data_IF_400136322515
#
_entry.id   IF_400136322515
#
_cell.length_a   1.000
_cell.length_b   1.000
_cell.length_c   1.000
_cell.angle_alpha   90.00
_cell.angle_beta   90.00
_cell.angle_gamma   90.00
#
_symmetry.space_group_name_H-M   'P 1'
#
loop_
_entity.id
_entity.type
_entity.pdbx_description
1 polymer ?
#
# COMPACT_ATOMS: atom_id res chain seq x y z
N UNK A 1 10.92 -22.87 -26.45
CA UNK A 1 10.80 -23.15 -24.63
C UNK A 1 9.52 -22.30 -25.00
N UNK A 2 8.90 -23.15 -23.83
CA UNK A 2 7.64 -22.57 -24.09
C UNK A 2 8.12 -20.80 -22.74
N UNK A 3 7.36 -19.97 -22.77
CA UNK A 3 7.69 -18.38 -21.85
C UNK A 3 7.34 -19.13 -20.70
N UNK A 4 8.24 -18.62 -19.81
CA UNK A 4 7.74 -18.98 -18.41
C UNK A 4 7.51 -17.56 -17.20
N UNK A 5 6.46 -18.04 -16.77
CA UNK A 5 5.58 -16.93 -16.05
C UNK A 5 5.68 -16.64 -14.76
N UNK A 6 5.77 -15.40 -13.85
CA UNK A 6 5.57 -15.39 -12.02
C UNK A 6 4.48 -15.10 -11.97
N UNK A 7 3.47 -15.99 -11.10
CA UNK A 7 2.24 -15.81 -11.20
C UNK A 7 1.74 -15.52 -10.10
N UNK A 8 1.56 -14.59 -9.26
CA UNK A 8 1.23 -14.53 -7.68
C UNK A 8 -0.15 -14.26 -7.65
N UNK A 9 -1.09 -14.78 -6.38
CA UNK A 9 -2.28 -14.84 -6.12
C UNK A 9 -2.18 -14.79 -4.98
N UNK A 10 -3.08 -14.36 -4.31
CA UNK A 10 -3.66 -14.00 -3.24
C UNK A 10 -5.24 -13.64 -2.45
N UNK A 11 -5.92 -13.58 -1.74
CA UNK A 11 -7.11 -13.27 -1.41
C UNK A 11 -7.48 -14.33 -0.85
N UNK A 12 -9.03 -14.10 -0.91
CA UNK A 12 -10.07 -14.68 0.12
C UNK A 12 -11.42 -14.50 -1.02
N UNK A 13 -11.93 -15.65 -1.15
CA UNK A 13 -13.65 -15.64 -1.41
C UNK A 13 -14.22 -15.88 -0.38
N UNK A 14 -15.81 -15.16 0.01
CA UNK A 14 -16.93 -15.78 0.96
C UNK A 14 -18.03 -16.00 0.48
N UNK A 15 -18.58 -17.75 1.27
CA UNK A 15 -19.43 -17.76 0.00
C UNK A 15 -20.63 -17.97 1.54
N UNK A 16 -20.19 -17.78 2.11
CA UNK A 16 -21.61 -17.18 3.55
C UNK A 16 -22.17 -18.35 4.19
N UNK A 17 -22.80 -19.84 3.42
CA UNK A 17 -22.64 -20.51 3.99
C UNK A 17 -22.15 -22.19 3.62
N UNK A 18 -22.64 -23.11 4.74
CA UNK A 18 -22.14 -24.58 3.96
C UNK A 18 -22.70 -25.01 2.18
N UNK A 19 -24.29 -25.16 2.21
CA UNK A 19 -24.54 -25.23 0.62
C UNK A 19 -24.06 -24.34 0.02
N UNK A 20 -23.43 -23.15 0.13
CA UNK A 20 -22.71 -22.46 -1.09
C UNK A 20 -21.36 -23.30 -1.45
N UNK A 21 -21.32 -23.15 -0.22
CA UNK A 21 -19.55 -23.66 -0.42
C UNK A 21 -19.36 -25.12 -0.61
N UNK A 22 -19.72 -26.39 -0.28
CA UNK A 22 -20.07 -27.43 -0.87
C UNK A 22 -20.12 -27.34 -2.60
N UNK A 23 -21.30 -26.73 -2.66
CA UNK A 23 -21.45 -26.74 -3.97
C UNK A 23 -20.43 -25.87 -5.15
N UNK A 24 -19.56 -24.94 -4.62
CA UNK A 24 -18.65 -24.09 -4.94
C UNK A 24 -17.19 -25.47 -5.32
N UNK A 25 -17.23 -25.69 -3.94
CA UNK A 25 -15.77 -26.99 -4.00
C UNK A 25 -16.01 -27.99 -4.72
N UNK A 26 -17.22 -28.72 -5.24
CA UNK A 26 -17.51 -29.66 -6.50
C UNK A 26 -17.46 -28.95 -7.72
N UNK A 27 -17.89 -27.95 -7.71
CA UNK A 27 -17.62 -27.08 -9.48
C UNK A 27 -16.04 -26.47 -9.57
N UNK A 28 -15.38 -26.47 -8.90
CA UNK A 28 -13.83 -26.00 -8.60
C UNK A 28 -13.16 -27.48 -9.31
N UNK A 29 -13.23 -28.44 -8.36
CA UNK A 29 -12.76 -30.11 -8.45
C UNK A 29 -13.34 -30.32 -9.89
N UNK A 30 -14.38 -30.76 -10.40
CA UNK A 30 -14.83 -30.67 -11.09
C UNK A 30 -14.05 -30.19 -12.99
N UNK A 31 -14.11 -28.71 -12.26
CA UNK A 31 -13.79 -27.96 -13.67
C UNK A 31 -12.51 -28.07 -13.78
N UNK A 32 -11.75 -28.49 -12.86
CA UNK A 32 -10.24 -28.57 -12.51
C UNK A 32 -9.71 -29.93 -13.54
N UNK A 33 -10.07 -31.13 -12.62
CA UNK A 33 -10.57 -32.32 -13.02
C UNK A 33 -10.73 -32.39 -14.86
N UNK A 34 -11.94 -31.70 -15.27
CA UNK A 34 -12.01 -32.34 -16.45
C UNK A 34 -12.07 -30.87 -17.74
N UNK A 35 -12.06 -29.99 -17.57
CA UNK A 35 -11.45 -28.26 -18.06
C UNK A 35 -10.09 -28.44 -18.28
N UNK A 36 -9.92 -28.22 -17.22
CA UNK A 36 -8.44 -28.11 -17.18
C UNK A 36 -7.23 -28.83 -17.22
N UNK A 37 -7.76 -30.53 -16.99
CA UNK A 37 -6.49 -31.60 -16.47
C UNK A 37 -5.74 -31.47 -15.59
N UNK A 38 -6.10 -30.78 -14.52
CA UNK A 38 -5.28 -30.53 -13.15
C UNK A 38 -3.73 -29.51 -13.72
N UNK A 39 -4.27 -28.76 -14.67
CA UNK A 39 -3.59 -27.76 -15.33
C UNK A 39 -3.72 -26.08 -14.36
N UNK A 40 -3.83 -25.79 -13.19
CA UNK A 40 -3.70 -24.73 -12.50
C UNK A 40 -3.14 -25.21 -11.87
N UNK A 41 -3.13 -23.96 -10.93
CA UNK A 41 -1.90 -23.17 -9.55
C UNK A 41 -2.67 -23.68 -8.22
N UNK A 42 -3.46 -24.02 -8.34
CA UNK A 42 -4.14 -23.80 -6.62
C UNK A 42 -4.83 -25.50 -6.60
N UNK A 43 -4.15 -25.84 -5.33
CA UNK A 43 -4.52 -27.19 -4.46
C UNK A 43 -5.89 -26.47 -4.01
N UNK A 44 -6.84 -27.89 -4.01
CA UNK A 44 -8.37 -26.83 -2.94
C UNK A 44 -8.00 -27.69 -1.88
N UNK A 45 -7.53 -28.72 -1.59
CA UNK A 45 -7.43 -28.97 -0.05
C UNK A 45 -6.75 -27.87 0.82
N UNK A 46 -5.41 -26.97 0.13
CA UNK A 46 -5.60 -25.91 0.74
C UNK A 46 -5.68 -24.69 0.83
N UNK A 47 -6.63 -24.64 -0.41
CA UNK A 47 -7.47 -23.19 -0.47
C UNK A 47 -9.34 -23.37 0.19
N UNK A 48 -9.44 -24.75 0.29
CA UNK A 48 -10.78 -24.18 0.86
C UNK A 48 -10.63 -23.85 2.08
N UNK A 49 -11.71 -23.60 2.94
CA UNK A 49 -11.66 -23.68 4.51
C UNK A 49 -13.22 -23.87 5.22
N UNK A 50 -13.18 -25.02 5.22
CA UNK A 50 -14.62 -25.43 5.95
C UNK A 50 -15.60 -24.84 6.81
N UNK A 51 -14.46 -24.60 7.92
CA UNK A 51 -15.16 -23.71 8.89
C UNK A 51 -15.54 -22.58 8.64
N UNK A 52 -15.26 -21.69 7.66
CA UNK A 52 -15.15 -20.41 7.82
C UNK A 52 -15.80 -20.46 6.44
N UNK A 53 -15.88 -20.96 5.61
CA UNK A 53 -16.80 -21.07 4.41
C UNK A 53 -16.16 -20.22 3.53
N UNK A 54 -15.31 -20.53 3.18
CA UNK A 54 -14.08 -19.66 2.45
C UNK A 54 -13.06 -20.79 0.95
N UNK A 55 -12.38 -19.84 0.03
CA UNK A 55 -12.05 -20.29 -0.24
C UNK A 55 -10.38 -19.26 0.02
N UNK A 56 -9.50 -19.77 0.71
CA UNK A 56 -8.30 -18.29 1.35
C UNK A 56 -7.00 -18.74 0.56
N UNK A 57 -6.58 -18.22 -0.29
CA UNK A 57 -5.26 -18.09 -0.59
C UNK A 57 -4.29 -16.86 -0.29
N UNK A 58 -3.56 -17.62 1.15
CA UNK A 58 -2.50 -17.03 1.57
C UNK A 58 -1.61 -16.43 0.30
N UNK A 59 -1.02 -15.32 -0.06
CA UNK A 59 0.39 -14.76 -1.12
C UNK A 59 0.92 -15.95 -1.32
N UNK A 60 0.98 -16.61 -2.64
CA UNK A 60 1.93 -17.67 -2.90
C UNK A 60 2.63 -16.43 -4.34
N UNK A 61 3.61 -17.65 -4.69
CA UNK A 61 4.32 -17.04 -5.96
C UNK A 61 4.83 -18.95 -6.62
N UNK A 62 4.16 -18.75 -8.10
CA UNK A 62 4.67 -19.78 -8.63
C UNK A 62 5.47 -19.58 -10.54
N UNK A 63 6.20 -20.27 -10.25
CA UNK A 63 6.45 -19.99 -11.87
C UNK A 63 5.32 -21.45 -12.74
N UNK A 64 4.77 -20.49 -13.46
CA UNK A 64 3.61 -20.88 -14.36
C UNK A 64 3.67 -20.65 -16.14
N UNK A 65 3.54 -21.81 -16.94
CA UNK A 65 2.83 -21.36 -18.35
C UNK A 65 2.01 -20.32 -18.67
N UNK A 66 1.63 -20.12 -19.64
CA UNK A 66 0.55 -19.22 -20.17
C UNK A 66 -0.82 -20.09 -20.08
N UNK A 67 -0.71 -21.26 -20.45
CA UNK A 67 -1.93 -21.99 -20.06
C UNK A 67 -2.45 -22.29 -19.03
N UNK A 68 -1.58 -22.10 -17.85
CA UNK A 68 -2.02 -22.77 -16.16
C UNK A 68 -2.37 -21.32 -15.76
N UNK A 69 -1.71 -20.25 -15.91
CA UNK A 69 -2.13 -19.27 -15.37
C UNK A 69 -3.29 -18.67 -15.45
N UNK A 70 -3.88 -18.87 -16.88
CA UNK A 70 -5.30 -18.28 -17.69
C UNK A 70 -6.37 -19.53 -17.57
N UNK A 71 -5.90 -20.83 -17.10
CA UNK A 71 -7.13 -21.99 -16.67
C UNK A 71 -7.19 -21.43 -15.36
N UNK A 72 -6.08 -20.95 -14.25
CA UNK A 72 -6.27 -20.58 -12.77
C UNK A 72 -7.28 -19.59 -12.85
N UNK A 73 -7.05 -18.24 -13.69
CA UNK A 73 -7.56 -17.41 -13.72
C UNK A 73 -9.39 -17.66 -14.20
N UNK A 74 -9.06 -18.44 -15.06
CA UNK A 74 -10.72 -18.91 -15.59
C UNK A 74 -11.53 -19.63 -14.68
N UNK A 75 -10.97 -20.02 -13.61
CA UNK A 75 -11.64 -21.10 -12.78
C UNK A 75 -11.49 -19.88 -11.83
N UNK A 76 -10.90 -19.62 -11.54
CA UNK A 76 -11.22 -18.54 -9.93
C UNK A 76 -12.41 -17.43 -10.35
N UNK A 77 -12.69 -16.59 -11.38
CA UNK A 77 -13.52 -15.98 -12.26
C UNK A 77 -15.16 -16.89 -12.37
N UNK A 78 -15.03 -17.95 -12.76
CA UNK A 78 -15.56 -18.64 -12.80
C UNK A 78 -16.68 -19.25 -11.08
N UNK A 79 -15.75 -19.08 -10.48
CA UNK A 79 -16.20 -19.83 -8.85
C UNK A 79 -16.26 -18.39 -8.43
N UNK A 80 -16.12 -16.85 -8.19
CA UNK A 80 -16.34 -15.62 -8.07
C UNK A 80 -17.85 -15.43 -8.26
N UNK A 81 -18.65 -15.79 -9.41
CA UNK A 81 -20.15 -15.65 -9.06
C UNK A 81 -21.09 -15.95 -7.97
N UNK A 82 -20.14 -17.70 -7.44
CA UNK A 82 -21.07 -17.78 -6.63
C UNK A 82 -20.30 -16.97 -5.07
N UNK A 83 -19.89 -16.46 -4.75
CA UNK A 83 -18.87 -15.85 -3.53
C UNK A 83 -20.58 -14.44 -3.57
N UNK A 84 -19.78 -14.06 -2.77
CA UNK A 84 -20.81 -13.17 -2.23
C UNK A 84 -20.06 -12.09 -1.07
N UNK A 85 -19.19 -12.01 -0.97
CA UNK A 85 -17.90 -11.08 -0.45
C UNK A 85 -16.52 -11.51 -1.33
N UNK A 86 -15.42 -10.51 -0.91
CA UNK A 86 -14.15 -10.82 -0.67
C UNK A 86 -13.49 -10.90 -2.33
N UNK A 87 -12.19 -10.83 -2.53
CA UNK A 87 -11.55 -10.63 -4.02
C UNK A 87 -10.52 -11.63 -3.91
N UNK A 88 -9.95 -12.01 -4.73
CA UNK A 88 -8.92 -12.53 -5.06
C UNK A 88 -7.90 -11.99 -6.37
N UNK A 89 -6.63 -11.22 -5.71
CA UNK A 89 -6.10 -10.61 -6.77
C UNK A 89 -5.00 -11.70 -7.04
N UNK A 90 -4.61 -11.61 -8.79
CA UNK A 90 -3.71 -12.34 -9.37
C UNK A 90 -2.96 -11.36 -9.84
N UNK A 91 -1.65 -11.32 -9.93
CA UNK A 91 -0.57 -10.63 -11.23
C UNK A 91 0.08 -11.66 -11.69
N UNK A 92 0.39 -11.29 -12.97
CA UNK A 92 1.63 -11.74 -13.82
C UNK A 92 2.26 -11.24 -14.09
N UNK A 93 3.65 -11.53 -14.34
CA UNK A 93 4.86 -11.13 -13.99
C UNK A 93 5.54 -11.93 -15.73
N UNK A 94 6.07 -11.04 -16.56
CA UNK A 94 6.77 -12.02 -17.76
C UNK A 94 8.17 -10.52 -17.78
N UNK A 95 9.58 -11.11 -18.13
CA UNK A 95 10.31 -10.21 -17.92
C UNK A 95 10.54 -9.13 -17.61
N UNK A 96 10.40 -8.87 -15.73
CA UNK A 96 10.42 -8.07 -15.17
C UNK A 96 9.02 -6.94 -15.41
N UNK A 97 7.95 -7.48 -16.62
CA UNK A 97 6.94 -6.15 -16.50
C UNK A 97 5.76 -7.20 -16.29
N UNK A 98 5.01 -6.17 -15.54
CA UNK A 98 3.74 -7.11 -15.17
C UNK A 98 2.56 -6.72 -16.47
N UNK A 99 2.14 -7.98 -16.85
CA UNK A 99 1.05 -8.62 -17.85
C UNK A 99 0.06 -8.52 -17.54
N UNK A 100 -0.23 -8.88 -16.14
CA UNK A 100 -1.90 -9.06 -15.54
C UNK A 100 -1.85 -8.49 -14.47
N UNK A 101 -2.88 -7.67 -13.97
CA UNK A 101 -3.73 -7.29 -12.63
C UNK A 101 -4.52 -7.15 -12.60
N UNK A 102 -5.32 -8.40 -12.56
CA UNK A 102 -6.92 -8.59 -11.99
C UNK A 102 -7.25 -8.90 -11.07
N UNK A 103 -8.53 -8.53 -10.45
CA UNK A 103 -9.15 -8.39 -9.42
C UNK A 103 -10.06 -9.48 -9.46
N UNK A 104 -10.40 -10.55 -8.88
CA UNK A 104 -11.40 -11.43 -8.71
C UNK A 104 -12.49 -11.32 -7.71
N UNK A 105 -13.55 -10.78 -8.05
CA UNK A 105 -14.90 -10.20 -7.21
C UNK A 105 -16.17 -10.88 -7.52
N UNK A 106 -16.78 -10.96 -6.25
CA UNK A 106 -18.24 -11.44 -6.79
C UNK A 106 -18.72 -10.33 -7.09
N UNK A 107 -19.69 -10.66 -8.44
CA UNK A 107 -20.33 -9.73 -9.39
C UNK A 107 -21.73 -10.73 -9.59
N UNK A 108 -22.86 -9.52 -9.70
CA UNK A 108 -24.37 -10.28 -9.84
C UNK A 108 -24.93 -9.59 -8.81
N UNK A 109 -26.19 -9.81 -8.79
CA UNK A 109 -27.59 -9.26 -8.32
C UNK A 109 -27.51 -9.71 -6.77
N UNK A 110 -27.10 -9.98 -5.79
CA UNK A 110 -27.27 -10.20 -4.94
C UNK A 110 -27.10 -9.12 -3.91
N UNK A 111 -28.26 -8.83 -3.16
CA UNK A 111 -28.43 -7.37 -2.43
C UNK A 111 -26.76 -6.99 -1.88
N UNK A 112 -26.27 -8.02 -1.14
CA UNK A 112 -24.88 -7.46 -0.49
C UNK A 112 -23.52 -7.17 -1.49
N UNK A 113 -23.71 -7.85 -2.91
CA UNK A 113 -22.91 -6.97 -3.60
C UNK A 113 -23.35 -6.27 -4.28
N UNK A 114 -24.67 -5.83 -4.41
CA UNK A 114 -24.92 -4.18 -4.95
C UNK A 114 -24.91 -3.49 -3.97
N UNK A 115 -25.14 -3.58 -2.55
CA UNK A 115 -24.98 -2.76 -1.81
C UNK A 115 -23.23 -2.58 -1.40
N UNK A 116 -22.63 -3.21 -1.76
CA UNK A 116 -21.10 -3.04 -1.50
C UNK A 116 -20.37 -2.26 -2.82
N UNK A 117 -20.90 -2.41 -4.00
CA UNK A 117 -20.79 -1.86 -5.09
C UNK A 117 -20.75 -0.63 -5.26
N UNK A 118 -22.20 -0.12 -5.07
CA UNK A 118 -23.09 1.14 -4.60
C UNK A 118 -22.26 1.75 -3.24
N UNK A 119 -21.91 1.00 -2.35
CA UNK A 119 -20.58 2.07 -1.40
C UNK A 119 -19.45 2.32 -1.78
N UNK A 120 -19.24 1.46 -2.72
CA UNK A 120 -17.44 1.38 -2.87
C UNK A 120 -17.66 2.77 -4.08
N UNK A 121 -18.65 2.72 -5.49
CA UNK A 121 -18.79 3.88 -5.98
C UNK A 121 -18.49 5.24 -5.47
N UNK A 122 -19.55 5.71 -4.72
CA UNK A 122 -19.86 6.59 -3.63
C UNK A 122 -18.63 7.22 -2.59
N UNK A 123 -17.55 6.10 -2.66
CA UNK A 123 -16.24 6.82 -1.79
C UNK A 123 -15.36 7.59 -2.45
N UNK A 124 -15.61 7.38 -4.09
CA UNK A 124 -15.14 7.93 -4.69
C UNK A 124 -15.45 10.11 -5.21
N UNK A 125 -17.01 9.87 -5.05
CA UNK A 125 -17.56 10.95 -5.14
C UNK A 125 -17.51 11.70 -3.76
N UNK A 126 -16.90 13.10 -4.31
CA UNK A 126 -16.85 14.09 -3.15
C UNK A 126 -18.46 14.62 -2.88
N UNK A 127 -18.34 14.40 -1.10
CA UNK A 127 -19.73 14.90 -0.90
C UNK A 127 -20.53 13.76 -0.30
N UNK A 128 -20.52 12.83 -0.86
CA UNK A 128 -21.27 11.42 -0.91
C UNK A 128 -21.20 10.93 0.03
N UNK A 129 -19.96 10.53 1.25
CA UNK A 129 -19.82 10.53 2.29
C UNK A 129 -20.94 9.51 3.11
N UNK A 130 -22.01 10.19 3.56
CA UNK A 130 -23.54 9.51 3.92
C UNK A 130 -24.04 8.66 3.15
N UNK A 131 -24.23 8.62 2.14
CA UNK A 131 -24.52 7.57 1.02
C UNK A 131 -24.00 6.86 1.01
N UNK A 132 -22.60 6.85 1.19
CA UNK A 132 -21.60 5.96 1.04
C UNK A 132 -21.78 5.11 2.23
N UNK A 133 -22.03 5.67 3.40
CA UNK A 133 -21.73 4.86 4.30
C UNK A 133 -23.44 4.07 4.47
N UNK A 134 -24.12 4.36 4.22
CA UNK A 134 -25.70 4.15 4.19
C UNK A 134 -25.53 2.50 3.37
N UNK A 135 -24.83 2.86 2.06
CA UNK A 135 -24.65 1.99 1.04
C UNK A 135 -23.68 0.30 2.05
N UNK A 136 -22.90 0.86 2.41
CA UNK A 136 -21.68 -0.04 3.34
C UNK A 136 -22.19 -0.68 4.30
N UNK A 137 -23.04 0.11 5.35
CA UNK A 137 -23.65 -0.45 6.22
C UNK A 137 -24.94 -1.45 5.45
N UNK A 138 -25.48 -1.09 4.91
CA UNK A 138 -26.84 -2.14 4.00
C UNK A 138 -25.69 -3.44 3.17
N UNK A 139 -24.24 -3.37 3.12
CA UNK A 139 -23.47 -4.40 2.77
C UNK A 139 -22.98 -5.34 3.97
N UNK A 140 -22.69 -4.64 5.10
CA UNK A 140 -22.50 -5.22 6.33
C UNK A 140 -23.27 -5.73 7.46
N UNK A 141 -24.74 -5.19 7.31
CA UNK A 141 -25.81 -5.43 7.60
C UNK A 141 -26.49 -7.19 6.87
N UNK A 142 -25.98 -7.19 5.51
CA UNK A 142 -26.31 -8.36 4.81
C UNK A 142 -25.55 -9.46 5.57
N UNK A 143 -24.47 -9.56 5.09
CA UNK A 143 -23.03 -10.09 5.95
C UNK A 143 -22.46 -9.55 6.76
N UNK A 144 -22.08 -9.91 8.13
CA UNK A 144 -21.20 -9.20 8.67
C UNK A 144 -19.59 -9.74 9.05
N UNK A 145 -19.05 -10.70 7.86
CA UNK A 145 -18.56 -11.21 7.28
C UNK A 145 -17.23 -10.35 5.97
N UNK A 146 -18.17 -9.28 5.80
CA UNK A 146 -17.72 -7.87 4.02
C UNK A 146 -16.42 -7.49 4.91
N UNK A 147 -15.53 -7.94 4.66
CA UNK A 147 -13.97 -7.44 5.51
C UNK A 147 -13.82 -6.21 4.35
N UNK A 148 -14.00 -6.15 2.87
CA UNK A 148 -13.90 -4.70 2.16
C UNK A 148 -14.72 -3.53 2.26
N UNK A 149 -16.00 -4.30 2.89
CA UNK A 149 -16.99 -2.90 3.33
C UNK A 149 -17.10 -2.53 4.59
N UNK A 150 -15.96 -3.12 5.33
CA UNK A 150 -15.54 -2.55 6.39
C UNK A 150 -14.26 -1.64 6.16
N UNK A 151 -13.25 -1.85 5.34
CA UNK A 151 -12.27 -1.20 4.80
C UNK A 151 -12.31 -0.10 4.41
N UNK A 152 -13.91 0.17 3.43
CA UNK A 152 -14.37 1.20 2.79
C UNK A 152 -15.23 2.09 3.64
N UNK A 153 -15.39 2.20 4.67
CA UNK A 153 -16.14 2.24 5.60
C UNK A 153 -15.69 2.91 6.46
N UNK A 154 -14.60 2.27 7.13
CA UNK A 154 -13.20 3.26 7.63
C UNK A 154 -12.71 4.07 7.05
N UNK A 155 -12.70 4.35 5.45
CA UNK A 155 -11.92 5.25 5.09
C UNK A 155 -13.44 6.42 4.89
N UNK A 156 -14.37 6.04 4.58
CA UNK A 156 -15.03 7.19 4.85
C UNK A 156 -15.30 7.72 6.18
N UNK A 157 -15.17 6.92 7.27
CA UNK A 157 -14.87 7.69 8.68
C UNK A 157 -13.72 8.43 8.96
N UNK A 158 -12.48 7.90 8.49
CA UNK A 158 -11.10 8.52 7.98
C UNK A 158 -11.26 10.02 7.55
N UNK A 159 -11.83 10.01 6.65
CA UNK A 159 -12.66 11.54 5.92
C UNK A 159 -13.17 12.11 6.89
N UNK A 160 -13.91 11.76 7.59
CA UNK A 160 -14.90 12.46 8.58
C UNK A 160 -14.43 12.51 9.55
N UNK A 161 -13.19 11.58 9.70
CA UNK A 161 -12.29 12.30 10.89
C UNK A 161 -12.67 12.22 12.12
N UNK A 162 -13.43 10.38 11.88
CA UNK A 162 -14.01 9.85 12.88
C UNK A 162 -13.05 8.84 13.23
N UNK A 163 -12.07 8.94 13.92
CA UNK A 163 -10.94 8.41 13.93
C UNK A 163 -11.29 6.78 14.70
N UNK A 164 -12.10 7.00 15.57
CA UNK A 164 -12.63 5.80 16.66
C UNK A 164 -12.94 4.75 15.91
N UNK A 165 -13.94 5.19 15.11
CA UNK A 165 -15.00 4.05 14.35
C UNK A 165 -14.21 3.86 13.17
N UNK A 166 -13.63 4.93 12.34
CA UNK A 166 -11.88 4.19 11.58
C UNK A 166 -11.44 3.21 11.90
N UNK A 167 -10.88 2.91 13.03
CA UNK A 167 -9.83 1.88 13.85
C UNK A 167 -10.64 0.99 13.98
N UNK A 168 -11.80 0.83 14.27
CA UNK A 168 -12.75 0.08 14.63
C UNK A 168 -12.63 -0.95 13.39
N UNK A 169 -13.51 0.14 12.53
CA UNK A 169 -13.62 -0.79 10.77
C UNK A 169 -12.17 -1.47 10.52
N UNK A 170 -11.01 -0.78 9.85
CA UNK A 170 -9.54 -1.31 9.54
C UNK A 170 -9.48 -2.18 9.97
N UNK A 171 -9.46 -2.36 11.62
CA UNK A 171 -9.46 -3.43 12.48
C UNK A 171 -10.23 -4.85 12.01
N UNK A 172 -11.44 -4.58 12.08
CA UNK A 172 -12.51 -5.78 11.43
C UNK A 172 -11.89 -6.02 9.76
N UNK A 173 -11.66 -5.41 9.45
CA UNK A 173 -11.05 -5.40 7.69
C UNK A 173 -10.09 -6.48 8.00
N UNK A 174 -9.09 -5.91 8.65
CA UNK A 174 -7.88 -6.60 8.45
C UNK A 174 -8.16 -8.33 9.86
N UNK A 175 -9.35 -8.84 10.68
CA UNK A 175 -9.32 -9.62 11.24
C UNK A 175 -9.59 -10.46 10.37
N UNK A 176 -11.04 -9.86 9.27
CA UNK A 176 -12.12 -11.03 8.02
C UNK A 176 -10.71 -11.02 6.90
N UNK A 177 -10.29 -10.03 6.40
CA UNK A 177 -9.57 -10.32 5.23
C UNK A 177 -7.82 -9.78 5.57
N UNK A 178 -6.81 -10.44 6.13
CA UNK A 178 -5.90 -10.52 6.90
C UNK A 178 -4.43 -9.87 5.36
N UNK A 179 -4.96 -10.19 4.03
CA UNK A 179 -4.40 -9.97 3.22
C UNK A 179 -4.73 -8.85 2.35
N UNK A 180 -5.86 -7.84 3.14
CA UNK A 180 -5.88 -6.07 2.61
C UNK A 180 -5.25 -5.02 2.54
N UNK A 181 -3.90 -4.86 1.97
CA UNK A 181 -3.15 -3.75 2.18
C UNK A 181 -3.82 -2.08 2.69
N UNK A 182 -5.22 -2.09 2.01
CA UNK A 182 -5.63 -1.00 2.30
C UNK A 182 -6.10 -0.82 3.51
N UNK A 183 -6.46 -1.72 4.13
CA UNK A 183 -7.20 -1.89 5.77
C UNK A 183 -5.93 -1.51 6.54
N UNK A 184 -4.78 -2.20 6.05
CA UNK A 184 -3.76 -1.59 7.47
C UNK A 184 -3.37 -0.48 6.76
N UNK A 185 -3.07 0.27 6.03
CA UNK A 185 -2.75 1.62 5.38
C UNK A 185 -3.13 2.10 5.74
N UNK A 186 -5.29 2.18 6.30
CA UNK A 186 -5.75 3.28 6.76
C UNK A 186 -6.07 2.93 8.51
N UNK A 187 -5.50 2.17 8.73
CA UNK A 187 -5.62 1.75 9.99
C UNK A 187 -3.84 2.28 10.42
N UNK A 188 -2.56 2.27 9.95
CA UNK A 188 -1.81 2.78 10.04
C UNK A 188 -1.41 4.43 10.03
N UNK A 189 -2.64 5.17 9.27
CA UNK A 189 -3.08 6.81 9.21
C UNK A 189 -3.51 6.94 10.28
N UNK A 190 -4.53 6.38 10.91
CA UNK A 190 -5.45 6.58 12.23
C UNK A 190 -4.27 6.40 13.29
N UNK A 191 -3.63 5.62 13.37
CA UNK A 191 -2.50 5.31 14.64
C UNK A 191 -1.09 6.01 14.39
N UNK A 192 -0.82 6.85 13.23
CA UNK A 192 -0.20 8.19 12.96
C UNK A 192 -0.94 9.54 14.06
N UNK A 193 -1.88 9.50 13.42
CA UNK A 193 -2.58 10.63 13.81
C UNK A 193 -2.93 10.54 15.48
N UNK A 194 -3.38 9.00 15.90
CA UNK A 194 -3.01 9.34 17.68
C UNK A 194 -1.57 9.28 17.92
N UNK A 195 -0.68 9.43 17.61
CA UNK A 195 0.63 9.11 17.73
C UNK A 195 0.75 8.04 18.05
N UNK A 196 0.38 6.94 17.68
CA UNK A 196 1.18 5.32 17.99
C UNK A 196 1.81 5.15 16.90
N UNK A 197 2.98 5.71 17.15
CA UNK A 197 3.69 5.34 15.91
C UNK A 197 4.74 4.20 15.41
N UNK A 198 5.15 3.59 16.63
CA UNK A 198 5.14 2.03 16.48
C UNK A 198 3.71 1.21 15.80
N UNK A 199 2.98 1.12 16.34
CA UNK A 199 1.76 0.04 15.38
C UNK A 199 1.54 0.71 14.12
N UNK A 200 2.08 2.23 13.91
CA UNK A 200 1.72 2.36 13.00
C UNK A 200 2.85 1.95 11.53
N UNK A 201 3.85 1.80 12.16
CA UNK A 201 5.43 0.98 11.14
C UNK A 201 4.92 -0.14 11.28
N UNK A 202 4.43 -0.94 12.24
CA UNK A 202 3.74 -2.66 12.04
C UNK A 202 3.12 -2.94 10.88
N UNK A 203 1.66 -1.54 11.13
CA UNK A 203 0.26 -1.97 9.71
C UNK A 203 1.01 -1.73 8.32
N UNK A 204 2.14 -0.56 8.26
CA UNK A 204 2.59 -0.46 7.21
C UNK A 204 3.63 -1.34 6.60
N UNK A 205 4.22 -2.22 7.48
CA UNK A 205 4.90 -3.47 7.23
C UNK A 205 4.48 -4.41 6.46
N UNK A 206 2.99 -4.69 7.43
CA UNK A 206 1.58 -5.76 6.68
C UNK A 206 0.90 -4.83 5.02
N UNK A 207 0.72 -3.56 5.52
CA UNK A 207 0.37 -3.38 3.93
C UNK A 207 1.44 -3.53 2.91
N UNK A 208 2.66 -3.36 3.41
CA UNK A 208 3.75 -3.50 2.15
C UNK A 208 4.28 -5.25 1.75
N UNK A 209 3.86 -5.96 2.72
CA UNK A 209 3.89 -7.57 2.95
C UNK A 209 2.68 -8.21 1.81
N UNK A 210 1.05 -7.57 1.68
CA UNK A 210 0.25 -8.09 1.50
C UNK A 210 -0.36 -7.43 0.24
N UNK A 211 0.94 -6.63 -0.49
CA UNK A 211 1.04 -5.66 -1.50
C UNK A 211 2.16 -6.52 -2.67
N UNK A 212 2.24 -5.38 -3.71
CA UNK A 212 3.07 -5.69 -4.68
C UNK A 212 3.82 -4.74 -5.14
N UNK A 213 5.10 -4.74 -5.48
CA UNK A 213 6.05 -3.34 -5.97
C UNK A 213 5.89 -2.68 -7.37
N UNK A 214 4.30 -3.65 -7.93
CA UNK A 214 3.46 -2.55 -8.70
C UNK A 214 2.78 -2.05 -8.36
N UNK A 215 2.18 -1.82 -7.30
CA UNK A 215 1.34 -1.04 -6.66
C UNK A 215 1.47 0.29 -5.87
N UNK A 216 0.78 0.88 -6.15
CA UNK A 216 1.54 2.26 -5.54
C UNK A 216 1.75 1.94 -3.91
N UNK A 217 0.66 1.36 -3.44
CA UNK A 217 0.53 1.47 -1.60
C UNK A 217 2.08 0.90 -1.27
N UNK A 218 2.44 -0.21 -1.92
CA UNK A 218 3.97 -0.59 -1.79
C UNK A 218 4.65 0.51 -1.42
N UNK A 219 5.03 1.24 -2.24
CA UNK A 219 6.21 2.53 -2.12
C UNK A 219 5.51 3.40 -1.05
N UNK A 220 4.27 3.70 -1.17
CA UNK A 220 3.72 4.44 0.27
C UNK A 220 3.88 4.09 1.49
N UNK A 221 3.96 2.78 1.43
CA UNK A 221 4.01 2.07 2.93
C UNK A 221 5.81 2.47 2.69
N UNK A 222 6.70 1.69 2.30
CA UNK A 222 7.80 2.22 2.63
C UNK A 222 8.51 3.80 2.81
N UNK A 223 7.77 4.59 1.99
CA UNK A 223 8.03 6.26 2.80
C UNK A 223 8.19 6.49 3.81
N UNK A 224 6.29 6.05 4.10
CA UNK A 224 5.78 6.28 5.39
C UNK A 224 6.89 5.91 6.60
N UNK A 225 7.13 4.24 6.50
CA UNK A 225 8.02 3.60 7.34
C UNK A 225 9.03 4.59 7.43
N UNK A 226 9.91 4.84 6.62
CA UNK A 226 10.96 5.40 6.53
C UNK A 226 10.93 6.79 7.50
N UNK A 227 10.33 7.10 7.21
CA UNK A 227 9.12 8.71 7.90
C UNK A 227 9.11 8.76 9.53
N UNK A 228 8.37 7.64 9.55
CA UNK A 228 8.22 7.50 10.71
C UNK A 228 9.73 6.89 11.64
N UNK A 229 10.52 6.00 11.14
CA UNK A 229 11.86 5.85 11.81
C UNK A 229 12.43 6.83 11.59
N UNK A 230 12.49 7.87 11.18
CA UNK A 230 13.26 8.61 11.23
C UNK A 230 12.99 10.07 12.37
N UNK A 231 11.61 9.97 12.26
CA UNK A 231 10.80 10.73 13.62
C UNK A 231 11.21 10.33 15.04
N UNK A 232 11.33 8.91 14.79
CA UNK A 232 11.69 7.80 16.29
C UNK A 232 12.97 7.79 16.30
N UNK A 233 13.92 8.67 15.59
CA UNK A 233 15.51 8.50 15.67
C UNK A 233 15.96 6.97 14.82
N UNK A 234 15.30 6.20 14.43
CA UNK A 234 15.95 4.78 13.98
C UNK A 234 16.24 5.01 12.54
N UNK A 235 17.23 5.94 12.51
CA UNK A 235 18.35 6.50 11.37
C UNK A 235 18.73 5.19 10.54
N UNK A 236 18.92 4.16 10.81
CA UNK A 236 19.43 3.10 10.01
C UNK A 236 18.28 2.14 9.35
N UNK A 237 17.20 2.28 10.00
CA UNK A 237 16.01 1.41 9.66
C UNK A 237 15.23 2.54 8.61
N UNK A 238 15.46 3.83 8.57
CA UNK A 238 14.76 5.24 7.93
C UNK A 238 15.73 4.85 6.79
N UNK A 239 17.17 4.61 6.30
CA UNK A 239 17.73 4.75 5.42
C UNK A 239 17.38 3.81 4.82
N UNK A 240 17.40 2.47 5.38
CA UNK A 240 16.79 1.27 4.28
C UNK A 240 15.75 1.16 3.71
N UNK A 241 14.65 2.07 4.51
CA UNK A 241 13.43 1.77 3.57
C UNK A 241 13.11 3.15 2.59
N UNK A 242 13.98 3.88 2.37
CA UNK A 242 13.79 5.40 1.84
C UNK A 242 14.82 5.11 1.20
N UNK A 243 15.52 4.60 1.10
CA UNK A 243 16.81 4.08 -0.17
C UNK A 243 16.30 3.55 -1.02
N UNK A 244 14.85 2.29 -0.76
CA UNK A 244 14.62 1.34 -1.71
C UNK A 244 13.40 2.82 -2.64
N UNK A 245 12.90 3.80 -2.03
CA UNK A 245 11.87 4.69 -2.93
C UNK A 245 12.75 5.64 -3.41
N UNK A 246 14.00 5.91 -3.11
CA UNK A 246 14.53 7.46 -3.62
C UNK A 246 15.69 6.29 -5.10
N UNK A 247 15.53 5.13 -4.84
CA UNK A 247 16.09 4.89 -5.79
C UNK A 247 15.12 3.95 -6.99
N UNK A 248 14.00 4.35 -6.99
CA UNK A 248 12.82 3.58 -7.66
C UNK A 248 12.27 4.55 -8.68
N UNK A 249 12.40 4.55 -10.02
CA UNK A 249 12.47 5.18 -11.42
C UNK A 249 10.72 5.53 -11.55
N UNK A 250 10.50 6.23 -10.40
CA UNK A 250 8.81 6.85 -11.03
C UNK A 250 8.54 7.25 -11.97
N UNK A 251 7.73 7.03 -12.45
CA UNK A 251 6.76 7.60 -13.69
C UNK A 251 6.15 8.97 -13.30
N UNK A 252 5.90 10.42 -13.82
CA UNK A 252 4.78 11.22 -13.34
C UNK A 252 3.56 10.76 -13.03
N UNK A 253 2.62 9.89 -13.99
CA UNK A 253 1.81 9.63 -13.44
C UNK A 253 1.74 8.65 -11.80
N UNK A 254 2.41 8.34 -11.68
CA UNK A 254 2.46 7.54 -10.31
C UNK A 254 2.67 8.36 -9.11
N UNK A 255 1.05 7.79 -8.52
CA UNK A 255 1.23 8.56 -6.93
C UNK A 255 2.36 9.06 -6.11
N UNK A 256 3.49 8.27 -6.07
CA UNK A 256 4.23 8.18 -5.26
C UNK A 256 5.55 9.42 -5.93
N UNK A 257 5.47 9.45 -7.41
CA UNK A 257 6.58 10.25 -7.72
C UNK A 257 6.42 12.02 -7.56
N UNK A 258 5.51 12.41 -6.78
CA UNK A 258 5.59 13.95 -6.27
C UNK A 258 6.26 13.40 -5.11
N UNK A 259 6.05 12.44 -4.40
CA UNK A 259 6.95 12.56 -3.08
C UNK A 259 8.65 12.05 -3.14
N UNK A 260 9.01 12.32 -3.93
CA UNK A 260 10.15 11.68 -4.26
C UNK A 260 11.30 12.98 -3.66
N UNK A 261 10.75 13.96 -3.97
CA UNK A 261 11.77 15.03 -3.10
C UNK A 261 11.72 15.21 -1.53
N UNK A 262 10.11 14.65 -1.10
CA UNK A 262 10.19 14.59 0.31
C UNK A 262 10.90 13.27 1.10
N UNK A 263 10.89 12.23 0.19
CA UNK A 263 11.68 11.59 0.36
C UNK A 263 13.18 11.24 0.13
N UNK A 264 13.78 12.20 -0.77
CA UNK A 264 15.04 12.55 -0.79
C UNK A 264 15.18 13.02 0.36
N UNK A 265 15.01 14.00 0.82
CA UNK A 265 15.10 15.62 1.79
C UNK A 265 15.46 14.12 3.18
N UNK A 266 14.41 13.29 3.38
CA UNK A 266 14.35 12.60 4.88
C UNK A 266 15.37 11.60 4.87
N UNK A 267 15.59 10.80 3.55
CA UNK A 267 17.50 10.09 3.32
C UNK A 267 18.34 10.82 3.35
N UNK A 268 18.52 12.14 2.91
CA UNK A 268 19.47 12.78 3.31
C UNK A 268 19.85 13.38 4.70
N UNK A 269 18.52 13.36 5.72
CA UNK A 269 18.38 13.44 6.99
C UNK A 269 19.32 12.39 7.88
N UNK A 270 18.29 11.62 7.16
CA UNK A 270 19.17 10.56 8.24
C UNK A 270 20.28 9.94 7.78
N UNK A 271 21.16 9.93 6.64
CA UNK A 271 22.35 9.64 6.45
C UNK A 271 23.11 10.51 7.04
N UNK A 272 22.40 11.98 7.23
CA UNK A 272 23.32 13.17 7.62
C UNK A 272 23.41 12.83 9.61
N UNK A 273 22.64 12.06 10.12
CA UNK A 273 22.78 11.93 11.34
C UNK A 273 23.59 10.63 11.67
N UNK A 274 23.54 9.53 10.74
CA UNK A 274 24.61 8.46 10.99
C UNK A 274 26.20 8.60 10.74
N UNK A 275 26.24 10.31 9.93
CA UNK A 275 27.72 10.59 9.89
C UNK A 275 28.02 10.07 8.49
N UNK A 276 27.05 9.70 7.57
CA UNK A 276 27.22 9.61 6.14
C UNK A 276 27.39 10.97 5.03
N UNK A 277 27.98 12.11 5.76
CA UNK A 277 27.71 13.16 5.02
C UNK A 277 27.70 13.42 3.56
N UNK A 278 28.95 12.77 3.06
CA UNK A 278 28.65 12.92 1.34
C UNK A 278 27.54 12.29 0.90
N UNK A 279 26.76 10.77 0.95
CA UNK A 279 26.00 10.61 0.66
C UNK A 279 24.53 11.45 1.11
N UNK A 280 24.14 11.93 2.45
CA UNK A 280 23.64 13.13 2.45
C UNK A 280 23.55 14.45 1.55
N UNK A 281 24.76 14.67 1.33
CA UNK A 281 24.94 15.69 0.28
C UNK A 281 24.36 15.68 -1.28
N UNK A 282 24.44 14.23 -1.87
CA UNK A 282 24.30 13.41 -3.08
C UNK A 282 22.65 13.38 -2.86
N UNK A 283 21.84 13.35 -1.68
CA UNK A 283 20.52 13.18 -1.63
C UNK A 283 20.06 14.47 -1.59
N UNK A 284 20.44 15.62 -0.91
CA UNK A 284 19.73 16.54 -0.90
C UNK A 284 20.30 17.32 -2.20
N UNK A 285 20.88 17.02 -3.10
CA UNK A 285 21.43 17.52 -4.15
C UNK A 285 19.99 16.72 -4.98
N UNK A 286 20.35 15.94 -4.90
CA UNK A 286 19.00 15.01 -5.88
C UNK A 286 17.94 15.43 -5.44
N UNK A 287 16.97 15.76 -4.96
CA UNK A 287 16.01 16.52 -4.12
C UNK A 287 15.45 17.80 -5.17
N UNK A 288 16.59 18.49 -5.94
CA UNK A 288 16.14 19.88 -6.69
C UNK A 288 15.74 19.55 -7.96
N UNK A 289 16.25 17.99 -8.35
CA UNK A 289 15.96 17.48 -9.72
C UNK A 289 14.16 17.65 -9.61
N UNK A 290 13.32 17.59 -8.66
CA UNK A 290 11.76 17.71 -8.37
C UNK A 290 11.19 19.05 -8.28
N UNK A 291 11.06 19.63 -9.07
CA UNK A 291 10.10 20.62 -8.44
C UNK A 291 8.35 20.50 -8.44
N UNK A 292 8.62 19.99 -6.94
CA UNK A 292 6.96 19.55 -6.60
C UNK A 292 6.80 20.93 -5.20
N UNK A 293 6.22 21.63 -5.78
CA UNK A 293 5.75 22.49 -4.81
C UNK A 293 3.95 22.14 -3.76
N UNK A 294 4.39 21.85 -3.06
CA UNK A 294 3.10 21.36 -1.79
C UNK A 294 3.45 22.02 -0.20
N UNK A 295 2.13 21.74 0.06
CA UNK A 295 2.47 22.65 1.27
C UNK A 295 2.97 21.47 1.85
N UNK A 296 3.30 20.35 1.71
CA UNK A 296 3.81 19.13 2.72
C UNK A 296 5.45 19.14 2.24
N UNK A 297 5.66 19.73 0.99
CA UNK A 297 7.06 19.60 1.04
C UNK A 297 8.19 20.49 2.14
N UNK A 298 9.34 19.81 2.64
CA UNK A 298 9.77 20.48 3.39
C UNK A 298 10.35 22.28 2.93
N UNK A 299 10.45 22.72 4.07
CA UNK A 299 10.36 24.19 3.67
C UNK A 299 11.20 24.86 2.86
N UNK A 300 11.63 25.68 2.27
CA UNK A 300 12.69 25.93 1.40
C UNK A 300 14.15 25.97 1.99
N UNK A 301 13.96 27.23 3.17
CA UNK A 301 14.84 27.30 4.59
C UNK A 301 15.62 26.12 4.79
N UNK A 302 14.71 24.83 5.19
CA UNK A 302 15.79 24.10 5.68
C UNK A 302 16.02 22.96 4.70
N UNK A 303 15.42 23.09 3.36
CA UNK A 303 16.38 22.32 2.12
C UNK A 303 17.45 22.75 2.04
N UNK A 304 18.00 23.86 2.23
CA UNK A 304 19.53 24.71 2.06
C UNK A 304 20.21 24.66 3.35
N UNK A 305 19.28 25.07 4.86
CA UNK A 305 20.36 24.74 5.53
C UNK A 305 20.78 23.13 5.70
N UNK A 306 19.97 22.26 5.61
CA UNK A 306 20.34 20.94 5.89
C UNK A 306 21.82 20.47 5.36
N UNK A 307 21.03 20.73 3.11
CA UNK A 307 22.34 20.32 2.75
C UNK A 307 23.77 21.31 3.16
N UNK A 308 23.19 22.43 3.08
CA UNK A 308 24.95 23.57 3.77
C UNK A 308 25.39 22.89 4.85
N UNK A 309 24.79 21.91 6.17
CA UNK A 309 24.91 21.48 7.01
C UNK A 309 26.19 20.10 6.83
N UNK A 310 25.26 19.33 5.92
CA UNK A 310 25.68 18.07 5.47
C UNK A 310 27.01 18.33 4.24
N UNK A 311 26.92 19.34 3.31
CA UNK A 311 28.35 19.88 2.44
C UNK A 311 29.68 20.39 3.95
N UNK A 312 29.09 20.85 4.55
CA UNK A 312 30.48 21.89 5.19
C UNK A 312 30.94 20.39 6.61
N UNK A 313 30.11 19.87 6.73
CA UNK A 313 30.29 18.10 7.76
C UNK A 313 30.91 17.35 7.04
N UNK A 314 30.91 17.25 5.81
CA UNK A 314 31.54 16.60 4.26
C UNK A 314 32.98 17.34 3.86
N UNK A 315 33.11 18.72 4.08
CA UNK A 315 34.08 19.37 3.62
C UNK A 315 34.26 19.53 2.50
N UNK A 316 33.14 20.07 1.77
CA UNK A 316 32.67 20.31 0.35
C UNK A 316 32.42 21.81 0.31
N UNK A 317 32.34 22.33 -0.57
CA UNK A 317 32.65 23.85 -1.03
C UNK A 317 30.65 24.43 -0.86
N UNK A 318 30.77 25.54 -1.01
CA UNK A 318 29.34 25.87 -1.61
C UNK A 318 28.61 25.74 -0.16
N UNK A 319 29.09 25.40 1.19
CA UNK A 319 28.19 25.14 2.58
C UNK A 319 27.70 26.89 2.63
N UNK A 320 28.67 27.61 2.40
CA UNK A 320 28.01 29.53 2.77
C UNK A 320 27.36 29.86 2.04
N UNK A 321 27.36 29.13 1.06
CA UNK A 321 26.35 29.72 -0.13
C UNK A 321 24.79 29.21 0.39
N UNK A 322 24.47 27.76 1.26
CA UNK A 322 23.67 27.45 1.09
C UNK A 322 23.01 27.73 2.63
N UNK A 323 23.79 28.22 3.57
CA UNK A 323 23.50 28.71 4.76
C UNK A 323 22.97 30.17 4.63
N UNK A 324 23.49 31.01 3.73
CA UNK A 324 23.32 32.07 3.07
C UNK A 324 21.29 32.28 2.94
N UNK A 325 21.37 31.51 2.12
CA UNK A 325 20.12 31.18 1.08
C UNK A 325 19.17 31.06 2.18
N UNK A 326 19.84 30.12 3.35
CA UNK A 326 18.61 29.75 4.43
C UNK A 326 18.18 30.67 5.04
N UNK A 327 19.24 31.55 5.80
CA UNK A 327 19.20 32.84 6.53
C UNK A 327 18.29 33.76 5.79
N UNK A 328 18.32 34.46 4.57
CA UNK A 328 17.85 35.35 3.42
C UNK A 328 16.33 34.43 3.20
N UNK A 329 15.84 33.00 3.69
CA UNK A 329 14.60 32.38 3.27
C UNK A 329 13.82 32.30 5.32
N UNK A 330 14.49 33.01 5.75
CA UNK A 330 13.84 33.69 7.39
C UNK A 330 14.30 32.26 8.19
N UNK A 331 15.46 30.87 7.95
CA UNK A 331 15.71 30.49 8.96
C UNK A 331 16.80 31.38 9.87
N UNK A 332 16.09 31.17 11.05
CA UNK A 332 16.99 31.62 12.26
C UNK A 332 18.56 30.64 12.80
N UNK A 333 17.78 29.51 12.62
CA UNK A 333 19.32 28.44 12.56
C UNK A 333 20.65 29.16 12.23
N UNK A 334 20.29 29.21 10.40
CA UNK A 334 21.05 29.78 9.75
C UNK A 334 21.57 30.60 10.24
N UNK A 335 21.00 31.77 9.91
CA UNK A 335 21.47 33.62 10.70
C UNK A 335 22.23 33.54 11.78
N UNK A 336 21.97 32.31 13.05
CA UNK A 336 23.29 32.29 13.95
C UNK A 336 24.22 31.51 13.61
N UNK A 337 24.44 30.49 12.81
CA UNK A 337 25.33 29.93 12.31
C UNK A 337 26.36 30.94 11.32
N UNK A 338 25.79 31.98 11.00
CA UNK A 338 26.97 33.27 10.68
C UNK A 338 27.16 33.80 11.25
N UNK A 339 26.41 34.51 12.03
CA UNK A 339 27.30 35.31 13.10
C UNK A 339 28.31 35.03 13.88
N UNK A 340 28.69 33.35 14.29
CA UNK A 340 28.76 32.44 14.68
C UNK A 340 30.22 32.53 14.04
N UNK A 341 30.44 33.22 12.87
CA UNK A 341 31.82 32.80 11.44
C UNK A 341 32.30 34.23 11.21
N UNK A 342 31.69 35.10 12.11
CA UNK A 342 32.20 36.54 12.21
C UNK A 342 33.22 36.77 13.89
#
# INVERSE_FOLDING_TARGET
MSAIYKTIVSGCLEFGNQRSYDQVLNLFQHRTENYYRNDILIDAEEAFQESSFTLNLPRFIKESSEKSWKNTLNLLNYIAEYAIAGDVRMWVIHERKLILDETIEPVGDKSVIKAFMKGRELVKETGMEEEAMKALNRAIDKFERHGKAYERRGYVNFKLRNFDDAMYDFTKSVDIHPNNPEAYWGRANVKIIKKDLRGAIEDLEMARKTSIPHQPIFWSARRLRGELHLQLGEFQQAIFELKMVTNRPFTETDPNYKWQKNALYNYGKALFEVGEFGEAVKAFNKMFDFDVERKEAPPKADQFLNRGLARQKAGETGYMSDIKEAAGLGSEKAAELLEALV
#
